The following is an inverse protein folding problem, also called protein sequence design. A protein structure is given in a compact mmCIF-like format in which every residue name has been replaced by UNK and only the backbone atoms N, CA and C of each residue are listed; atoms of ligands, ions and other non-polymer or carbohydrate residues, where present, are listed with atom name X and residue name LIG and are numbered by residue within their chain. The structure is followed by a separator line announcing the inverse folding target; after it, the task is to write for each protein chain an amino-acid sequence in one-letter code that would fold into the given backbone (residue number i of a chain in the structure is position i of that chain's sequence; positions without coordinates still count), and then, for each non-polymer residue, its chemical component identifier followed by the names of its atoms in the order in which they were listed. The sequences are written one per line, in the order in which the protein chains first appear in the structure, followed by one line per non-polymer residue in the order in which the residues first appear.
data_IF_651861120850
#
_entry.id   IF_651861120850
#
_cell.length_a   1.000
_cell.length_b   1.000
_cell.length_c   1.000
_cell.angle_alpha   90.00
_cell.angle_beta   90.00
_cell.angle_gamma   90.00
#
_symmetry.space_group_name_H-M   'P 1'
#
loop_
_entity.id
_entity.type
_entity.pdbx_description
1 polymer ?
#
# COMPACT_ATOMS: atom_id res chain seq x y z
N UNK A 1 34.79 29.01 0.44
CA UNK A 1 36.20 28.03 -0.05
C UNK A 1 35.38 27.25 -1.29
N UNK A 2 35.44 27.63 -2.28
CA UNK A 2 35.23 26.43 -3.32
C UNK A 2 36.05 25.53 -3.33
N UNK A 3 36.10 24.73 -2.88
CA UNK A 3 36.79 23.47 -2.99
C UNK A 3 37.11 23.02 -4.50
N UNK A 4 38.19 23.19 -5.06
CA UNK A 4 38.57 23.22 -6.75
C UNK A 4 38.60 21.25 -6.93
N UNK A 5 37.82 20.56 -7.24
CA UNK A 5 38.36 19.23 -8.12
C UNK A 5 39.54 19.19 -8.61
N UNK A 6 40.51 18.50 -8.66
CA UNK A 6 42.02 18.66 -9.04
C UNK A 6 41.74 17.76 -10.72
N UNK A 7 40.12 17.08 -11.04
CA UNK A 7 39.75 16.49 -12.00
C UNK A 7 39.09 17.47 -12.91
N UNK A 8 39.58 17.68 -13.91
CA UNK A 8 38.55 18.01 -15.10
C UNK A 8 37.40 17.24 -15.64
N UNK A 9 36.47 17.24 -15.52
CA UNK A 9 35.62 16.22 -15.85
C UNK A 9 35.23 16.75 -17.89
N UNK A 10 35.50 15.91 -18.26
CA UNK A 10 35.04 16.10 -19.70
C UNK A 10 34.11 16.85 -19.99
N UNK A 11 33.63 17.86 -20.34
CA UNK A 11 32.31 18.52 -20.72
C UNK A 11 31.13 18.04 -20.77
N UNK A 12 31.62 16.46 -21.53
CA UNK A 12 29.82 15.69 -22.03
C UNK A 12 29.23 15.07 -20.92
N UNK A 13 30.39 14.72 -19.90
CA UNK A 13 30.21 14.18 -19.00
C UNK A 13 29.49 15.32 -17.69
N UNK A 14 29.86 16.51 -17.30
CA UNK A 14 29.66 17.66 -16.34
C UNK A 14 28.01 17.47 -17.16
N UNK A 15 27.90 17.93 -18.71
CA UNK A 15 26.50 18.15 -19.24
C UNK A 15 25.42 16.92 -18.77
N UNK A 16 25.61 15.68 -18.82
CA UNK A 16 25.36 14.54 -18.81
C UNK A 16 24.76 14.41 -16.72
N UNK A 17 25.63 14.58 -16.04
CA UNK A 17 25.28 14.65 -14.41
C UNK A 17 24.38 16.03 -14.56
N UNK A 18 24.82 16.94 -14.92
CA UNK A 18 23.59 18.21 -14.72
C UNK A 18 22.00 17.61 -15.40
N UNK A 19 22.48 17.10 -16.73
CA UNK A 19 20.97 16.38 -17.39
C UNK A 19 20.22 15.27 -16.33
N UNK A 20 21.05 14.64 -15.53
CA UNK A 20 20.41 13.69 -14.26
C UNK A 20 19.98 14.79 -13.41
N UNK A 21 20.91 15.37 -12.77
CA UNK A 21 20.46 16.63 -11.81
C UNK A 21 18.91 17.05 -12.08
N UNK A 22 18.94 17.62 -13.12
CA UNK A 22 17.49 17.96 -13.53
C UNK A 22 16.59 17.27 -13.43
N UNK A 23 16.47 15.80 -14.03
CA UNK A 23 15.75 15.07 -14.22
C UNK A 23 15.31 14.74 -12.72
N UNK A 24 15.98 14.42 -12.01
CA UNK A 24 15.94 13.74 -10.26
C UNK A 24 15.28 14.99 -9.69
N UNK A 25 15.52 16.41 -9.68
CA UNK A 25 14.86 17.65 -9.14
C UNK A 25 13.44 17.79 -9.62
N UNK A 26 13.22 17.92 -11.05
CA UNK A 26 12.31 18.63 -11.54
C UNK A 26 11.44 17.81 -12.35
N UNK A 27 11.48 16.31 -11.98
CA UNK A 27 10.32 15.20 -12.41
C UNK A 27 10.32 14.40 -11.41
N UNK A 28 11.50 13.89 -11.26
CA UNK A 28 10.89 12.79 -10.00
C UNK A 28 10.79 12.84 -8.96
N UNK A 29 11.46 13.73 -8.21
CA UNK A 29 11.07 14.67 -6.80
C UNK A 29 9.68 14.98 -6.85
N UNK A 30 8.59 15.91 -7.57
CA UNK A 30 7.45 16.26 -7.57
C UNK A 30 6.61 15.23 -7.67
N UNK A 31 6.90 14.31 -9.26
CA UNK A 31 6.00 13.26 -9.43
C UNK A 31 5.77 12.58 -8.39
N UNK A 32 7.35 12.05 -7.63
CA UNK A 32 6.87 11.18 -5.94
C UNK A 32 6.28 12.06 -5.18
N UNK A 33 6.17 13.09 -4.97
CA UNK A 33 5.26 13.83 -3.90
C UNK A 33 4.04 13.85 -4.22
N UNK A 34 3.78 14.08 -5.53
CA UNK A 34 2.31 13.90 -6.27
C UNK A 34 1.74 12.44 -5.80
N UNK A 35 2.78 11.99 -6.18
CA UNK A 35 2.04 9.85 -6.24
C UNK A 35 1.91 9.45 -4.61
N UNK A 36 2.55 10.35 -3.78
CA UNK A 36 2.69 9.71 -3.17
C UNK A 36 2.13 10.76 -1.46
N UNK A 37 1.08 11.53 -2.24
CA UNK A 37 -0.40 11.93 -1.85
C UNK A 37 -1.67 10.82 -1.48
N UNK A 38 -2.20 10.82 -0.09
CA UNK A 38 -2.81 10.17 -0.28
C UNK A 38 -4.47 10.00 -1.33
N UNK A 39 -4.82 9.07 -1.65
CA UNK A 39 -5.68 9.26 -2.49
C UNK A 39 -7.11 9.56 -2.41
N UNK A 40 -7.56 9.81 -2.80
CA UNK A 40 -9.09 10.83 -2.49
C UNK A 40 -10.36 9.56 -3.42
N UNK A 41 -10.43 8.85 -2.85
CA UNK A 41 -11.29 8.16 -2.40
C UNK A 41 -12.59 8.39 -3.04
N UNK A 42 -13.80 8.00 -4.05
CA UNK A 42 -15.35 8.22 -3.71
C UNK A 42 -16.14 7.65 -2.32
N UNK A 43 -16.86 8.68 -1.44
CA UNK A 43 -17.11 8.15 -0.78
C UNK A 43 -17.46 6.69 -0.40
N UNK A 44 -17.44 5.96 0.78
CA UNK A 44 -17.72 4.66 0.07
C UNK A 44 -19.26 4.23 0.78
N UNK A 45 -19.83 3.36 -0.19
CA UNK A 45 -21.51 3.46 -0.37
C UNK A 45 -22.08 2.70 1.04
N UNK A 46 -23.40 2.96 1.24
CA UNK A 46 -23.95 3.32 2.20
C UNK A 46 -23.71 1.57 2.83
N UNK A 47 -23.89 1.41 4.18
CA UNK A 47 -24.16 0.64 5.00
C UNK A 47 -23.78 -1.28 4.79
N UNK A 48 -25.71 -0.93 4.22
CA UNK A 48 -26.42 -1.92 4.02
C UNK A 48 -25.41 -2.68 2.70
N UNK A 49 -24.86 -1.96 1.45
CA UNK A 49 -23.96 -2.47 0.42
C UNK A 49 -23.14 -2.73 0.42
N UNK A 50 -21.85 -2.14 1.67
CA UNK A 50 -21.10 -2.46 2.29
C UNK A 50 -21.21 -4.21 2.99
N UNK A 51 -22.00 -4.31 3.32
CA UNK A 51 -22.54 -5.41 4.10
C UNK A 51 -22.84 -6.51 3.17
N UNK A 52 -23.81 -6.35 2.48
CA UNK A 52 -24.15 -7.68 1.00
C UNK A 52 -22.55 -7.16 0.14
N UNK A 53 -21.79 -6.74 0.15
CA UNK A 53 -20.24 -6.78 -0.73
C UNK A 53 -19.72 -7.62 0.38
N UNK A 54 -19.86 -7.50 1.64
CA UNK A 54 -18.97 -8.53 2.33
C UNK A 54 -19.17 -9.87 2.32
N UNK A 55 -20.77 -10.33 2.49
CA UNK A 55 -21.21 -11.29 2.54
C UNK A 55 -21.04 -11.85 1.50
N UNK A 56 -21.03 -11.08 0.13
CA UNK A 56 -20.68 -12.03 -0.86
C UNK A 56 -19.24 -12.16 -1.29
N UNK A 57 -18.38 -11.25 -0.98
CA UNK A 57 -17.08 -11.88 -0.64
C UNK A 57 -16.84 -13.11 0.61
N UNK A 58 -17.50 -12.80 1.61
CA UNK A 58 -17.49 -14.00 2.85
C UNK A 58 -18.22 -15.53 2.20
N UNK A 59 -19.12 -15.80 1.26
CA UNK A 59 -19.57 -16.88 0.95
C UNK A 59 -18.40 -17.66 -0.07
N UNK A 60 -17.60 -16.75 -0.63
CA UNK A 60 -16.62 -17.10 -1.71
C UNK A 60 -15.36 -17.68 -1.19
N UNK A 61 -15.04 -17.60 0.31
CA UNK A 61 -13.20 -17.87 0.66
C UNK A 61 -13.60 -19.46 0.72
N UNK A 62 -12.77 -19.70 -0.10
CA UNK A 62 -12.36 -21.57 0.22
C UNK A 62 -11.34 -22.11 1.46
N UNK A 63 -10.95 -20.86 1.85
CA UNK A 63 -9.43 -21.12 2.97
C UNK A 63 -9.30 -19.90 3.96
N UNK A 64 -10.50 -19.55 5.11
CA UNK A 64 -10.67 -18.13 5.93
C UNK A 64 -9.07 -18.16 6.09
N UNK A 65 -8.38 -18.98 7.15
CA UNK A 65 -6.78 -19.06 7.48
C UNK A 65 -5.37 -18.46 6.42
N UNK A 66 -5.61 -19.29 5.39
CA UNK A 66 -4.89 -18.93 4.74
C UNK A 66 -5.63 -17.52 3.75
N UNK A 67 -6.53 -16.90 3.68
CA UNK A 67 -6.97 -15.64 3.54
C UNK A 67 -6.88 -14.60 4.00
N UNK A 68 -7.35 -14.63 5.02
CA UNK A 68 -6.82 -13.60 6.33
C UNK A 68 -5.17 -13.82 6.15
N UNK A 69 -3.88 -14.75 6.53
CA UNK A 69 -2.71 -14.96 6.15
C UNK A 69 -2.02 -14.17 5.21
N UNK A 70 -2.60 -14.25 3.87
CA UNK A 70 -2.40 -13.54 2.77
C UNK A 70 -2.43 -12.24 3.16
N UNK A 71 -3.32 -11.70 3.88
CA UNK A 71 -3.73 -10.13 3.61
C UNK A 71 -2.71 -9.50 4.72
N UNK A 72 -2.36 -10.35 5.46
CA UNK A 72 -1.86 -10.05 6.90
C UNK A 72 0.04 -10.24 6.53
N UNK A 73 0.65 -10.47 5.64
CA UNK A 73 1.79 -10.62 4.84
C UNK A 73 2.66 -11.69 4.86
N UNK A 74 1.61 -13.27 5.28
CA UNK A 74 1.86 -14.61 5.24
C UNK A 74 2.00 -14.49 7.02
N UNK A 75 1.68 -13.89 7.65
CA UNK A 75 1.71 -13.55 9.44
C UNK A 75 0.64 -15.36 9.32
N UNK A 76 1.33 -15.49 10.62
CA UNK A 76 0.77 -17.00 11.27
C UNK A 76 -0.88 -16.26 11.75
N UNK A 77 -1.55 -17.68 11.92
CA UNK A 77 -3.13 -16.92 12.00
C UNK A 77 -3.01 -16.76 13.71
N UNK A 78 -1.97 -17.63 14.90
CA UNK A 78 -1.84 -16.84 15.88
C UNK A 78 -1.44 -15.48 16.38
N UNK A 79 -1.13 -14.96 15.78
CA UNK A 79 -0.43 -13.29 15.51
C UNK A 79 -1.33 -12.43 15.13
N UNK A 80 -2.07 -12.90 14.40
CA UNK A 80 -3.88 -12.40 14.05
C UNK A 80 -4.87 -12.03 15.28
N UNK A 81 -4.95 -11.19 15.91
CA UNK A 81 -5.89 -10.38 17.18
C UNK A 81 -7.21 -9.92 16.42
N UNK A 82 -7.89 -9.51 17.06
CA UNK A 82 -9.36 -8.95 17.07
C UNK A 82 -9.03 -7.89 16.12
N UNK A 83 -7.94 -6.90 16.86
CA UNK A 83 -8.21 -5.36 16.33
C UNK A 83 -7.25 -5.31 15.09
N UNK A 84 -6.68 -6.35 14.65
CA UNK A 84 -6.27 -5.90 13.71
C UNK A 84 -6.85 -6.83 11.95
N UNK A 85 -7.76 -7.55 12.54
CA UNK A 85 -8.79 -7.65 12.02
C UNK A 85 -9.83 -6.23 11.56
N UNK A 86 -10.03 -6.01 12.62
CA UNK A 86 -11.02 -4.65 12.33
C UNK A 86 -10.26 -4.03 11.68
N UNK A 87 -8.91 -3.48 11.52
CA UNK A 87 -7.75 -2.63 11.08
C UNK A 87 -8.15 -2.96 9.75
N UNK A 88 -7.83 -4.19 9.52
CA UNK A 88 -8.67 -4.80 8.15
C UNK A 88 -9.73 -4.34 7.25
N UNK A 89 -10.51 -4.45 8.27
CA UNK A 89 -12.13 -4.63 7.27
C UNK A 89 -12.40 -2.44 7.06
N UNK A 90 -11.97 -2.20 8.05
CA UNK A 90 -11.94 -0.46 8.32
C UNK A 90 -10.92 -0.09 7.11
N UNK A 91 -10.04 -0.77 6.51
CA UNK A 91 -9.48 -0.55 5.36
C UNK A 91 -10.43 -1.01 3.93
N UNK A 92 -11.01 -2.33 4.22
CA UNK A 92 -10.74 -2.89 2.74
C UNK A 92 -12.35 -2.47 2.55
N UNK A 93 -13.15 -1.90 3.41
CA UNK A 93 -14.55 -1.43 3.01
C UNK A 93 -14.92 -0.02 3.48
N UNK A 94 -14.20 0.53 4.11
CA UNK A 94 -14.55 2.23 4.50
C UNK A 94 -13.70 2.83 3.56
N UNK A 95 -12.30 2.14 3.41
CA UNK A 95 -10.87 2.90 2.79
C UNK A 95 -10.41 4.06 3.67
N UNK A 96 -10.47 3.95 4.87
CA UNK A 96 -9.88 4.89 5.83
C UNK A 96 -8.98 4.09 6.67
N UNK A 97 -8.21 4.77 7.16
CA UNK A 97 -7.34 4.25 8.62
C UNK A 97 -7.56 4.98 9.59
N UNK A 98 -8.30 6.00 9.65
CA UNK A 98 -8.74 6.36 10.49
C UNK A 98 -10.11 6.13 11.85
N UNK A 99 -9.66 5.88 12.88
CA UNK A 99 -10.84 5.55 13.90
C UNK A 99 -11.55 6.27 14.22
N UNK A 100 -12.84 5.78 13.35
CA UNK A 100 -14.00 6.22 13.61
C UNK A 100 -15.69 5.63 14.81
N UNK A 101 -15.69 5.95 15.54
CA UNK A 101 -16.11 5.36 16.68
C UNK A 101 -17.73 4.78 15.92
N UNK A 102 -18.20 5.55 14.82
CA UNK A 102 -19.64 5.13 14.00
C UNK A 102 -19.38 4.11 12.96
N UNK A 103 -18.23 3.31 13.07
CA UNK A 103 -18.36 2.18 12.16
C UNK A 103 -17.68 1.22 13.19
N UNK A 104 -17.37 1.31 14.67
CA UNK A 104 -16.76 0.37 15.25
C UNK A 104 -18.05 -1.13 15.64
N UNK A 105 -19.27 -0.48 15.54
CA UNK A 105 -20.46 -1.85 15.46
C UNK A 105 -20.41 -2.54 14.28
N UNK A 106 -20.08 -1.93 13.13
CA UNK A 106 -19.85 -2.31 11.45
C UNK A 106 -18.89 -3.45 11.51
N UNK A 107 -17.86 -3.09 12.25
CA UNK A 107 -16.60 -3.83 12.18
C UNK A 107 -16.69 -5.17 13.53
N UNK A 108 -17.51 -4.83 14.30
CA UNK A 108 -17.35 -5.69 14.73
C UNK A 108 -18.29 -6.95 14.61
N UNK A 109 -19.36 -6.54 13.71
CA UNK A 109 -20.05 -7.59 12.94
C UNK A 109 -18.97 -8.10 12.04
N UNK A 110 -18.58 -7.48 11.20
CA UNK A 110 -17.59 -8.35 10.48
C UNK A 110 -16.80 -9.27 11.33
N UNK A 111 -16.57 -8.88 12.36
CA UNK A 111 -14.78 -9.61 12.89
C UNK A 111 -16.06 -10.68 13.03
N UNK A 112 -17.12 -10.93 13.79
CA UNK A 112 -17.95 -12.13 14.51
C UNK A 112 -17.87 -12.88 12.87
N UNK A 113 -18.26 -12.85 11.99
CA UNK A 113 -18.79 -13.43 11.37
C UNK A 113 -17.33 -13.92 10.75
N UNK A 114 -15.93 -13.38 10.59
CA UNK A 114 -15.06 -13.73 10.43
C UNK A 114 -14.53 -15.17 11.18
N UNK A 115 -14.84 -15.10 12.88
CA UNK A 115 -14.68 -16.14 13.74
C UNK A 115 -15.45 -16.97 13.13
N UNK A 116 -16.69 -16.93 12.83
CA UNK A 116 -17.47 -17.84 12.38
C UNK A 116 -16.71 -18.75 11.42
N UNK A 117 -16.55 -17.92 10.37
CA UNK A 117 -15.66 -18.86 9.64
C UNK A 117 -14.58 -19.56 9.67
N UNK A 118 -13.42 -18.95 10.63
CA UNK A 118 -12.25 -19.64 11.21
C UNK A 118 -12.90 -21.03 12.28
N UNK A 119 -14.02 -21.12 12.47
CA UNK A 119 -14.84 -22.02 13.34
C UNK A 119 -13.89 -21.91 15.19
N UNK A 120 -13.04 -20.53 15.07
CA UNK A 120 -12.68 -20.07 16.26
C UNK A 120 -12.58 -18.45 16.57
N UNK A 121 -12.47 -18.64 17.68
CA UNK A 121 -12.35 -17.00 18.42
C UNK A 121 -10.73 -16.98 18.33
N UNK A 122 -10.96 -15.64 17.57
CA UNK A 122 -9.55 -14.69 17.81
C UNK A 122 -9.36 -14.24 18.97
N UNK A 123 -7.77 -13.89 19.60
CA UNK A 123 -7.75 -13.22 20.95
C UNK A 123 -7.74 -11.70 21.11
N UNK A 124 -8.23 -11.49 22.01
CA UNK A 124 -8.30 -10.21 22.56
C UNK A 124 -7.28 -9.35 22.04
N UNK A 125 -7.22 -8.21 21.62
CA UNK A 125 -6.28 -7.03 21.65
C UNK A 125 -5.95 -7.04 20.41
N UNK A 126 -4.38 -6.16 20.55
CA UNK A 126 -3.78 -5.76 19.25
C UNK A 126 -2.32 -6.77 19.09
N UNK A 127 -2.11 -7.58 18.06
CA UNK A 127 -1.04 -8.41 17.64
C UNK A 127 -0.07 -7.73 17.19
N UNK A 128 1.46 -8.07 16.88
CA UNK A 128 2.59 -7.43 16.27
C UNK A 128 2.51 -7.58 15.01
N UNK A 129 1.26 -7.61 14.45
CA UNK A 129 1.28 -7.80 12.64
C UNK A 129 0.36 -6.75 12.02
N UNK A 130 0.60 -6.09 10.95
CA UNK A 130 0.05 -4.95 9.80
C UNK A 130 -0.98 -6.07 8.47
N UNK A 131 -1.97 -5.36 8.63
CA UNK A 131 -2.66 -5.86 7.32
C UNK A 131 -2.18 -4.87 6.34
N UNK A 132 -2.16 -5.72 4.60
CA UNK A 132 -1.72 -4.80 3.88
C UNK A 132 -2.90 -3.87 3.82
N UNK A 133 -2.87 -2.29 3.19
CA UNK A 133 -3.13 -1.35 3.10
C UNK A 133 -3.12 -0.65 2.04
N UNK A 134 -3.19 -1.33 0.92
CA UNK A 134 -3.16 -0.91 -0.31
C UNK A 134 -3.23 0.33 -0.79
N UNK A 135 -3.99 0.61 -0.59
CA UNK A 135 -4.82 2.51 -1.09
C UNK A 135 -4.22 3.41 0.12
N UNK A 136 -3.82 3.20 1.65
CA UNK A 136 -3.53 3.79 2.52
C UNK A 136 -1.90 4.08 2.71
N UNK A 137 -1.40 2.37 2.52
CA UNK A 137 0.29 2.40 2.52
C UNK A 137 0.91 3.16 1.59
N UNK A 138 2.26 4.20 2.16
CA UNK A 138 2.94 4.62 1.22
C UNK A 138 3.95 3.52 0.07
N UNK A 139 3.27 3.93 -1.05
CA UNK A 139 4.60 2.87 -2.30
C UNK A 139 5.77 3.54 -2.31
N UNK A 140 7.06 2.75 -1.92
CA UNK A 140 8.33 3.08 -1.63
C UNK A 140 8.57 3.13 -3.12
N UNK A 141 8.69 4.42 -3.62
CA UNK A 141 9.09 4.67 -5.12
C UNK A 141 10.69 4.93 -5.23
N UNK A 142 10.92 3.51 -6.35
CA UNK A 142 12.50 3.44 -6.29
C UNK A 142 12.94 4.48 -8.11
N UNK A 143 14.07 5.61 -7.48
CA UNK A 143 14.07 6.58 -8.65
C UNK A 143 14.61 5.83 -9.56
N UNK A 144 14.51 5.56 -10.89
CA UNK A 144 14.99 5.33 -11.91
C UNK A 144 15.56 6.45 -12.73
N UNK A 145 16.89 6.57 -13.15
CA UNK A 145 17.63 7.48 -13.82
C UNK A 145 17.07 7.44 -14.98
N UNK A 146 17.47 8.82 -15.54
CA UNK A 146 17.10 9.09 -17.29
C UNK A 146 18.09 8.11 -18.19
N UNK A 147 19.24 7.67 -17.80
CA UNK A 147 19.96 6.84 -18.02
C UNK A 147 19.29 5.38 -18.53
N UNK A 148 18.36 5.12 -17.11
CA UNK A 148 17.58 3.62 -17.52
C UNK A 148 16.44 3.57 -18.38
N UNK A 149 16.00 4.84 -17.98
CA UNK A 149 14.84 5.11 -19.39
C UNK A 149 15.23 5.34 -20.75
N UNK A 150 16.33 5.62 -21.24
CA UNK A 150 17.01 5.47 -22.53
C UNK A 150 17.09 4.66 -23.06
N UNK A 151 18.31 3.59 -21.86
CA UNK A 151 18.76 2.42 -22.41
C UNK A 151 17.21 1.70 -22.37
N UNK A 152 16.34 1.15 -21.43
CA UNK A 152 15.29 0.74 -22.03
C UNK A 152 14.52 0.82 -23.21
N UNK A 153 14.12 2.06 -23.14
CA UNK A 153 13.42 2.26 -24.66
C UNK A 153 14.09 2.28 -25.93
N UNK A 154 15.34 2.48 -25.90
CA UNK A 154 16.56 1.93 -26.49
C UNK A 154 16.45 0.26 -27.65
N UNK A 155 16.17 -0.45 -26.32
CA UNK A 155 16.33 -1.89 -26.06
C UNK A 155 14.69 -2.33 -26.87
N UNK A 156 13.73 -1.54 -26.17
CA UNK A 156 12.31 -1.78 -27.38
C UNK A 156 12.15 -1.08 -28.55
N UNK A 157 13.22 -0.73 -29.26
CA UNK A 157 12.86 -0.29 -30.53
C UNK A 157 13.36 -0.76 -31.26
N UNK A 158 14.29 -1.72 -30.38
CA UNK A 158 15.59 -2.81 -31.59
C UNK A 158 14.69 -4.26 -31.83
N UNK A 159 13.84 -4.39 -30.75
CA UNK A 159 13.01 -6.01 -31.06
C UNK A 159 11.58 -5.85 -31.46
#
# INVERSE_FOLDING_TARGET
MLVRLPFQLPRVLQAWLALEALFYLAVYLPLKEYRQKATKHPAPPCRDDRRKFFLKCHKNIPDPAQYLGKWFRNAPASEIKRDNVKDFFRWAFLNTGDRDPSHDEELEEYTQEVEKLLNKKLEPGRGNVKCLQLTLEKVEMLHRSLTWYLVTNSFRAIL
#
